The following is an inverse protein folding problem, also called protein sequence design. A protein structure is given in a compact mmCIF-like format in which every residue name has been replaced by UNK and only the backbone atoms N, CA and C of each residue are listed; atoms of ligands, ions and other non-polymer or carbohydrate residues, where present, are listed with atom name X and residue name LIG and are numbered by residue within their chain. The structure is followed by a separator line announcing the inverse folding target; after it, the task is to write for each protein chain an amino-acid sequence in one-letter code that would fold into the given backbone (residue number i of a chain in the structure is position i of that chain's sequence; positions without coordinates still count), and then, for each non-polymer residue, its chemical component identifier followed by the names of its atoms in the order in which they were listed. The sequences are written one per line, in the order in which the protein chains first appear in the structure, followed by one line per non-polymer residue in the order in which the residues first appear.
data_IF_663033267965
#
_entry.id   IF_663033267965
#
_cell.length_a   1.000
_cell.length_b   1.000
_cell.length_c   1.000
_cell.angle_alpha   90.00
_cell.angle_beta   90.00
_cell.angle_gamma   90.00
#
_symmetry.space_group_name_H-M   'P 1'
#
loop_
_entity.id
_entity.type
_entity.pdbx_description
1 polymer ?
#
# COMPACT_ATOMS: atom_id res chain seq x y z
N UNK A 1 -21.47 -14.41 -6.73
CA UNK A 1 -19.93 -13.79 -6.84
C UNK A 1 -19.86 -15.13 -5.84
N UNK A 2 -18.29 -16.09 -6.29
CA UNK A 2 -18.08 -16.41 -4.82
C UNK A 2 -17.70 -15.51 -3.52
N UNK A 3 -17.36 -16.16 -2.72
CA UNK A 3 -17.44 -15.28 -1.68
C UNK A 3 -15.56 -14.79 -1.06
N UNK A 4 -14.50 -15.95 -1.64
CA UNK A 4 -13.48 -15.65 -2.17
C UNK A 4 -13.39 -14.25 -3.02
N UNK A 5 -14.28 -14.25 -3.85
CA UNK A 5 -13.95 -12.96 -5.00
C UNK A 5 -14.78 -11.68 -4.44
N UNK A 6 -15.52 -11.66 -3.60
CA UNK A 6 -16.36 -10.79 -2.51
C UNK A 6 -15.36 -10.13 -1.40
N UNK A 7 -14.95 -11.31 -0.59
CA UNK A 7 -13.66 -10.86 0.22
C UNK A 7 -12.05 -9.59 -0.77
N UNK A 8 -11.79 -10.33 -1.30
CA UNK A 8 -10.73 -9.92 -2.27
C UNK A 8 -11.03 -8.57 -2.41
N UNK A 9 -12.48 -8.37 -3.65
CA UNK A 9 -12.78 -7.05 -4.06
C UNK A 9 -12.52 -5.98 -2.65
N UNK A 10 -13.77 -6.14 -1.63
CA UNK A 10 -14.00 -5.77 -0.88
C UNK A 10 -12.41 -5.12 0.17
N UNK A 11 -11.51 -6.00 0.08
CA UNK A 11 -9.78 -5.45 0.69
C UNK A 11 -9.86 -4.43 -0.24
N UNK A 12 -9.46 -5.22 -1.98
CA UNK A 12 -9.00 -3.96 -2.72
C UNK A 12 -9.46 -2.47 -2.84
N UNK A 13 -10.41 -2.45 -2.14
CA UNK A 13 -11.66 -1.23 -2.70
C UNK A 13 -10.94 -0.21 -1.34
N UNK A 14 -11.11 -1.25 -0.06
CA UNK A 14 -10.96 -0.28 1.09
C UNK A 14 -9.12 -0.15 1.19
N UNK A 15 -8.43 -0.99 0.51
CA UNK A 15 -6.98 -0.85 0.42
C UNK A 15 -6.57 0.55 -0.53
N UNK A 16 -7.30 0.67 -1.59
CA UNK A 16 -7.04 1.72 -2.75
C UNK A 16 -7.96 3.28 -1.69
N UNK A 17 -9.20 2.94 -0.88
CA UNK A 17 -9.32 4.10 0.22
C UNK A 17 -8.24 4.34 0.87
N UNK A 18 -7.65 3.79 1.52
CA UNK A 18 -6.69 3.58 2.23
C UNK A 18 -5.27 4.50 1.50
N UNK A 19 -4.84 4.14 0.58
CA UNK A 19 -3.88 4.74 0.56
C UNK A 19 -4.36 6.54 -0.58
N UNK A 20 -6.06 6.45 -0.97
CA UNK A 20 -6.25 7.83 -1.38
C UNK A 20 -6.44 8.97 -0.23
N UNK A 21 -7.02 7.99 0.99
CA UNK A 21 -6.75 9.29 2.19
C UNK A 21 -5.71 9.28 3.39
N UNK A 22 -4.61 8.12 3.05
CA UNK A 22 -3.35 8.43 4.25
C UNK A 22 -3.11 9.58 4.04
N UNK A 23 -2.63 10.12 4.93
CA UNK A 23 -1.46 11.55 4.96
C UNK A 23 -0.37 11.14 4.30
N UNK A 24 -0.07 12.22 2.89
CA UNK A 24 1.28 12.04 1.92
C UNK A 24 2.57 12.87 3.00
N UNK A 25 3.21 12.74 3.27
CA UNK A 25 4.46 13.32 3.75
C UNK A 25 5.14 14.37 2.88
N UNK A 26 5.07 15.45 2.71
CA UNK A 26 5.54 16.70 1.91
C UNK A 26 6.78 16.97 2.69
N UNK A 27 7.14 18.26 1.51
CA UNK A 27 8.69 18.75 1.96
C UNK A 27 8.48 19.70 3.07
N UNK A 28 7.28 20.08 3.23
CA UNK A 28 7.06 21.08 4.50
C UNK A 28 6.96 20.47 5.73
N UNK A 29 6.83 19.06 5.52
CA UNK A 29 6.72 18.28 6.96
C UNK A 29 8.32 17.52 7.35
N UNK A 30 9.08 17.43 5.98
CA UNK A 30 10.27 17.20 6.24
C UNK A 30 11.26 18.28 6.78
N UNK A 31 11.33 19.96 5.91
CA UNK A 31 12.13 20.46 6.39
C UNK A 31 11.61 22.07 7.32
N UNK A 32 10.09 21.20 7.77
CA UNK A 32 9.59 22.38 8.66
C UNK A 32 9.63 23.64 8.17
N UNK A 33 8.90 24.00 7.23
CA UNK A 33 8.92 25.18 6.96
C UNK A 33 7.20 25.67 6.86
N UNK A 34 7.12 26.75 7.85
CA UNK A 34 5.79 27.64 7.82
C UNK A 34 4.92 27.62 6.75
N UNK A 35 3.40 28.03 6.77
CA UNK A 35 2.56 28.35 5.40
C UNK A 35 2.73 29.63 5.48
N UNK A 36 3.47 30.92 6.24
CA UNK A 36 4.13 31.73 6.69
C UNK A 36 5.22 32.84 6.00
N UNK A 37 6.17 31.19 5.16
CA UNK A 37 7.77 31.05 4.96
C UNK A 37 8.74 31.74 5.94
N UNK A 38 8.39 31.27 7.12
CA UNK A 38 9.30 31.55 8.28
C UNK A 38 9.76 30.08 8.95
N UNK A 39 10.72 30.01 8.70
CA UNK A 39 11.53 28.91 9.66
C UNK A 39 10.92 28.51 10.71
N UNK A 40 10.43 27.09 10.64
CA UNK A 40 10.09 26.67 11.88
C UNK A 40 11.42 26.45 13.12
N UNK A 41 10.81 26.82 14.31
CA UNK A 41 12.19 25.95 15.37
C UNK A 41 12.14 24.98 15.61
N UNK A 42 13.03 24.21 16.01
CA UNK A 42 13.03 22.86 16.05
C UNK A 42 12.06 22.23 16.69
N UNK A 43 11.83 22.45 18.02
CA UNK A 43 10.72 22.19 18.74
C UNK A 43 9.22 22.10 17.96
N UNK A 44 8.92 23.21 16.74
CA UNK A 44 7.69 23.22 16.06
C UNK A 44 7.70 21.92 14.49
N UNK A 45 9.48 22.06 14.37
CA UNK A 45 9.46 21.03 13.82
C UNK A 45 9.48 19.63 13.88
N UNK A 46 9.93 19.11 15.20
CA UNK A 46 9.23 18.09 16.12
C UNK A 46 8.26 17.58 16.35
N UNK A 47 7.47 18.88 16.78
CA UNK A 47 6.12 19.03 16.99
C UNK A 47 4.76 18.65 15.67
N UNK A 48 5.80 19.19 14.87
CA UNK A 48 4.66 18.81 13.28
C UNK A 48 5.14 17.58 12.56
N UNK A 49 5.96 16.91 13.04
CA UNK A 49 6.75 15.59 12.77
C UNK A 49 5.33 14.56 13.45
N UNK A 50 5.55 14.65 14.51
CA UNK A 50 5.03 14.06 15.54
C UNK A 50 3.67 14.08 15.01
N UNK A 51 2.48 15.20 15.01
CA UNK A 51 1.34 15.06 14.66
C UNK A 51 1.47 14.51 13.42
N UNK A 52 2.28 14.60 12.38
CA UNK A 52 1.68 14.11 11.30
C UNK A 52 1.86 12.14 11.67
N UNK A 53 2.97 11.91 12.21
CA UNK A 53 3.34 10.43 12.68
C UNK A 53 1.84 9.87 13.00
N UNK A 54 1.24 10.61 14.08
CA UNK A 54 0.33 10.27 15.09
C UNK A 54 -0.92 10.08 14.20
N UNK A 55 -1.48 10.86 12.75
CA UNK A 55 -2.28 10.91 12.36
C UNK A 55 -1.83 9.42 11.26
N UNK A 56 -1.01 9.50 10.51
CA UNK A 56 -0.40 8.50 10.02
C UNK A 56 -0.91 6.86 10.41
N UNK A 57 -0.59 7.06 11.34
CA UNK A 57 -0.93 5.86 12.56
C UNK A 57 -2.54 5.91 12.66
N UNK A 58 -2.97 6.96 12.92
CA UNK A 58 -4.46 6.97 13.24
C UNK A 58 -5.33 6.25 12.17
N UNK A 59 -4.85 6.95 10.91
CA UNK A 59 -5.29 6.01 9.63
C UNK A 59 -4.99 5.20 9.46
N UNK A 60 -3.76 4.01 9.51
CA UNK A 60 -3.45 2.88 9.48
C UNK A 60 -4.23 1.84 10.41
N UNK A 61 -4.77 2.17 11.86
CA UNK A 61 -5.50 1.87 12.88
C UNK A 61 -7.23 1.29 12.52
N UNK A 62 -7.37 2.43 11.71
CA UNK A 62 -8.88 2.78 11.02
C UNK A 62 -9.11 1.61 10.04
N UNK A 63 -7.92 1.85 9.29
CA UNK A 63 -7.72 0.75 7.95
C UNK A 63 -7.49 -0.69 8.33
N UNK A 64 -7.27 -1.29 9.10
CA UNK A 64 -6.51 -2.37 9.61
C UNK A 64 -8.30 -3.01 10.69
N UNK A 65 -8.90 -1.90 10.67
CA UNK A 65 -9.92 -2.55 11.51
C UNK A 65 -11.18 -2.09 10.60
N UNK A 66 -11.92 -1.60 9.55
CA UNK A 66 -12.23 -1.44 8.53
C UNK A 66 -12.08 -3.22 7.87
N UNK A 67 -10.86 -3.39 7.55
CA UNK A 67 -10.35 -4.90 6.76
C UNK A 67 -10.86 -5.74 7.67
N UNK A 68 -11.04 -6.10 8.99
CA UNK A 68 -11.44 -7.37 9.72
C UNK A 68 -12.51 -7.28 9.63
N UNK A 69 -13.47 -5.95 10.10
CA UNK A 69 -14.67 -6.05 10.36
C UNK A 69 -15.04 -6.18 9.17
N UNK A 70 -15.12 -5.89 7.63
CA UNK A 70 -15.83 -6.24 6.54
C UNK A 70 -15.25 -7.84 6.12
N UNK A 71 -14.38 -8.13 6.43
CA UNK A 71 -13.82 -9.66 6.26
C UNK A 71 -14.42 -10.36 7.51
N UNK A 72 -14.70 -9.97 8.77
CA UNK A 72 -15.95 -10.65 9.32
C UNK A 72 -17.21 -10.95 8.93
N UNK A 73 -17.86 -9.87 8.19
CA UNK A 73 -19.27 -9.79 7.46
C UNK A 73 -18.92 -11.12 6.43
N UNK A 74 -18.40 -10.50 5.66
CA UNK A 74 -18.15 -11.97 4.86
C UNK A 74 -18.28 -13.26 5.05
N UNK A 75 -17.31 -13.40 5.88
CA UNK A 75 -17.40 -14.74 6.36
C UNK A 75 -18.04 -15.35 7.24
N UNK A 76 -18.96 -14.36 7.98
CA UNK A 76 -20.04 -14.83 9.08
C UNK A 76 -21.42 -14.84 7.43
N UNK A 77 -21.29 -14.32 6.67
CA UNK A 77 -22.01 -14.56 5.30
C UNK A 77 -22.05 -16.18 4.79
N UNK A 78 -20.53 -16.60 4.80
CA UNK A 78 -20.53 -17.88 4.17
C UNK A 78 -21.03 -19.01 5.55
N UNK A 79 -20.65 -18.67 6.60
CA UNK A 79 -21.24 -19.58 7.54
C UNK A 79 -22.57 -19.53 7.72
N UNK A 80 -23.10 -18.39 7.89
CA UNK A 80 -25.40 -18.54 7.83
C UNK A 80 -25.38 -19.12 6.60
N UNK A 81 -25.12 -19.02 5.19
CA UNK A 81 -25.47 -19.50 4.48
C UNK A 81 -25.24 -20.93 4.10
N UNK A 82 -24.27 -21.55 4.69
CA UNK A 82 -23.93 -22.95 5.07
C UNK A 82 -24.23 -23.82 5.61
N UNK A 83 -24.46 -23.24 7.20
CA UNK A 83 -24.82 -23.50 8.35
C UNK A 83 -26.58 -23.43 8.52
N UNK A 84 -27.25 -22.14 8.11
CA UNK A 84 -28.50 -21.78 8.61
C UNK A 84 -28.18 -21.37 10.06
N UNK A 85 -29.39 -21.07 10.56
CA UNK A 85 -29.73 -20.41 11.63
C UNK A 85 -29.24 -19.18 12.29
N UNK A 86 -29.03 -18.40 13.54
CA UNK A 86 -29.38 -16.74 13.83
C UNK A 86 -27.89 -16.53 14.02
N UNK A 87 -27.67 -15.06 14.17
CA UNK A 87 -26.29 -14.16 13.88
C UNK A 87 -26.06 -14.60 15.14
N UNK A 88 -26.83 -15.21 16.72
CA UNK A 88 -26.11 -15.59 17.74
C UNK A 88 -25.47 -17.10 17.49
N UNK A 89 -25.90 -18.12 16.83
CA UNK A 89 -25.58 -19.62 16.99
C UNK A 89 -24.18 -19.23 16.16
N UNK A 90 -23.89 -18.61 15.03
CA UNK A 90 -22.72 -18.89 14.15
C UNK A 90 -21.68 -18.06 14.60
N UNK A 91 -22.10 -16.05 15.54
CA UNK A 91 -21.28 -15.38 15.65
C UNK A 91 -19.80 -15.77 16.17
N UNK A 92 -19.81 -17.06 17.26
CA UNK A 92 -18.69 -17.19 18.16
C UNK A 92 -17.72 -17.66 16.93
N UNK A 93 -18.42 -18.97 16.35
CA UNK A 93 -17.26 -19.57 15.03
C UNK A 93 -17.05 -18.42 14.03
N UNK A 94 -17.39 -17.79 13.28
CA UNK A 94 -16.80 -16.77 12.73
C UNK A 94 -15.93 -15.47 12.94
N UNK A 95 -16.36 -15.72 14.41
CA UNK A 95 -15.63 -14.29 14.88
C UNK A 95 -14.06 -14.93 15.22
N UNK A 96 -14.21 -16.15 15.87
CA UNK A 96 -12.57 -17.39 16.13
C UNK A 96 -11.88 -17.24 14.68
N UNK A 97 -12.69 -17.66 13.53
CA UNK A 97 -12.10 -17.91 12.41
C UNK A 97 -11.50 -16.29 11.44
N UNK A 98 -12.13 -15.32 11.86
CA UNK A 98 -11.79 -14.19 11.28
C UNK A 98 -10.58 -13.43 12.13
N UNK A 99 -11.26 -13.09 13.21
CA UNK A 99 -10.48 -12.31 14.14
C UNK A 99 -8.73 -12.40 14.50
N UNK A 100 -8.61 -14.28 14.71
CA UNK A 100 -7.72 -14.72 15.45
C UNK A 100 -6.81 -14.60 13.92
N UNK A 101 -6.72 -15.16 12.89
CA UNK A 101 -6.13 -15.30 11.67
C UNK A 101 -5.64 -13.80 11.05
N UNK A 102 -6.34 -13.04 11.34
CA UNK A 102 -6.38 -11.58 11.10
C UNK A 102 -5.65 -11.01 12.06
N UNK A 103 -5.74 -11.01 12.94
CA UNK A 103 -4.93 -10.25 13.88
C UNK A 103 -3.57 -10.42 14.01
N UNK A 104 -3.66 -11.54 14.02
CA UNK A 104 -2.23 -12.02 14.47
C UNK A 104 -1.18 -11.99 13.28
N UNK A 105 -1.78 -12.35 12.02
CA UNK A 105 -1.03 -12.45 10.51
C UNK A 105 -1.16 -11.15 10.19
N UNK A 106 -2.22 -10.72 10.05
CA UNK A 106 -1.86 -9.26 9.45
C UNK A 106 -1.32 -8.45 9.89
N UNK A 107 -1.88 -8.18 11.18
CA UNK A 107 -1.38 -7.40 12.73
C UNK A 107 0.21 -7.45 12.32
N UNK A 108 0.74 -8.71 12.49
CA UNK A 108 2.39 -9.37 12.93
C UNK A 108 3.12 -8.23 11.31
N UNK A 109 2.40 -8.68 10.24
CA UNK A 109 2.90 -7.86 9.21
C UNK A 109 2.74 -6.50 9.35
N UNK A 110 2.01 -5.75 9.33
CA UNK A 110 1.74 -4.37 9.63
C UNK A 110 3.37 -4.09 11.05
N UNK A 111 2.97 -4.37 11.83
CA UNK A 111 3.69 -4.04 12.88
C UNK A 111 5.21 -4.31 12.36
N UNK A 112 5.54 -5.62 11.54
CA UNK A 112 6.84 -5.48 10.50
C UNK A 112 7.16 -4.55 10.20
N UNK A 113 6.45 -4.13 8.75
CA UNK A 113 6.70 -3.35 8.20
C UNK A 113 7.15 -1.41 8.76
N UNK A 114 6.61 -1.19 10.14
CA UNK A 114 6.72 -0.58 10.66
C UNK A 114 7.80 -0.27 11.80
N UNK A 115 8.21 -1.09 12.36
CA UNK A 115 9.21 -1.63 12.85
C UNK A 115 10.64 -1.49 12.19
N UNK A 116 10.61 -2.29 11.01
CA UNK A 116 11.30 -2.96 9.87
C UNK A 116 11.03 -2.33 8.64
N UNK A 117 10.98 -0.73 8.05
CA UNK A 117 10.57 -0.21 6.81
C UNK A 117 11.49 -1.06 5.49
N UNK A 118 12.50 -1.06 5.45
CA UNK A 118 13.15 -1.53 5.04
C UNK A 118 12.96 -3.11 4.12
N UNK A 119 11.47 -3.92 4.84
CA UNK A 119 10.76 -5.12 4.16
C UNK A 119 10.26 -4.71 3.04
N UNK A 120 9.58 -3.25 2.94
CA UNK A 120 8.75 -2.60 1.67
C UNK A 120 9.72 -2.52 0.66
N UNK A 121 11.04 -2.61 0.95
CA UNK A 121 12.15 -3.02 -0.58
C UNK A 121 11.95 -4.14 -1.13
N UNK A 122 12.05 -5.31 -0.91
CA UNK A 122 11.42 -6.38 -1.74
C UNK A 122 10.52 -6.30 -2.63
N UNK A 123 9.58 -5.46 -2.44
CA UNK A 123 8.89 -5.77 -3.80
C UNK A 123 8.48 -3.93 -3.96
N UNK A 124 9.29 -2.91 -3.38
CA UNK A 124 9.60 -1.16 -3.70
C UNK A 124 10.54 -1.56 -4.86
N UNK A 125 11.36 -2.25 -4.82
CA UNK A 125 12.64 -1.93 -5.62
C UNK A 125 12.35 -2.43 -6.70
N UNK A 126 11.28 -3.78 -7.02
CA UNK A 126 11.21 -4.36 -8.02
C UNK A 126 10.09 -3.66 -8.55
N UNK A 127 8.70 -3.77 -8.08
CA UNK A 127 7.24 -3.45 -8.93
C UNK A 127 7.32 -2.33 -8.69
N UNK A 128 7.36 -1.18 -7.19
CA UNK A 128 7.34 -0.12 -7.01
C UNK A 128 8.36 1.08 -7.62
N UNK A 129 9.69 0.36 -8.36
CA UNK A 129 10.35 0.86 -8.90
C UNK A 129 9.98 0.73 -10.69
N UNK A 130 9.38 -0.13 -11.47
CA UNK A 130 8.72 -0.04 -12.67
C UNK A 130 7.30 1.07 -12.62
N UNK A 131 7.17 1.19 -11.85
CA UNK A 131 6.05 2.18 -11.69
C UNK A 131 6.38 3.69 -11.46
N UNK A 132 7.80 4.05 -10.96
CA UNK A 132 8.12 5.22 -10.54
C UNK A 132 9.24 5.91 -11.60
N UNK A 133 10.09 4.81 -12.20
CA UNK A 133 11.22 4.95 -13.21
C UNK A 133 10.94 5.53 -13.92
N UNK A 134 10.30 5.99 -15.01
CA UNK A 134 10.04 6.77 -16.27
C UNK A 134 10.60 8.31 -15.10
N UNK A 135 9.35 8.62 -14.63
CA UNK A 135 9.36 9.88 -13.82
C UNK A 135 10.14 10.32 -12.77
N UNK A 136 11.22 9.22 -11.89
CA UNK A 136 11.96 9.36 -11.40
C UNK A 136 13.20 9.99 -12.24
N UNK A 137 13.67 9.32 -13.70
CA UNK A 137 14.86 9.10 -14.41
C UNK A 137 14.73 10.52 -15.26
N UNK A 138 13.27 11.33 -15.65
CA UNK A 138 13.11 12.37 -16.16
C UNK A 138 13.43 13.49 -14.63
N UNK A 139 13.38 13.61 -13.20
CA UNK A 139 13.60 14.14 -12.27
C UNK A 139 15.11 14.40 -12.30
N UNK A 140 15.79 13.15 -12.13
CA UNK A 140 17.01 12.72 -11.87
C UNK A 140 17.90 13.39 -13.10
N UNK A 141 17.76 13.55 -14.57
CA UNK A 141 17.95 13.67 -15.82
C UNK A 141 18.05 15.24 -15.57
N UNK A 142 17.13 15.80 -15.32
CA UNK A 142 16.37 17.40 -15.57
C UNK A 142 17.38 17.76 -14.16
N UNK A 143 17.76 17.21 -13.09
CA UNK A 143 18.94 17.61 -11.85
C UNK A 143 19.51 17.87 -11.81
N UNK A 144 20.66 16.73 -12.20
CA UNK A 144 21.92 16.00 -12.18
C UNK A 144 22.60 16.56 -13.35
N UNK A 145 24.00 17.23 -13.11
CA UNK A 145 25.09 17.06 -14.67
C UNK A 145 25.05 15.55 -15.19
N UNK A 146 24.50 15.51 -16.61
CA UNK A 146 24.62 14.24 -17.18
C UNK A 146 25.49 13.13 -16.85
N UNK A 147 25.21 11.90 -16.53
CA UNK A 147 26.39 11.07 -16.26
C UNK A 147 27.26 10.66 -16.68
N UNK A 148 28.08 11.53 -17.80
CA UNK A 148 29.64 11.41 -18.18
C UNK A 148 29.71 12.59 -16.69
N UNK A 149 29.75 12.49 -15.60
CA UNK A 149 30.80 12.84 -14.63
C UNK A 149 32.27 13.11 -15.05
N UNK A 150 32.53 12.52 -15.55
CA UNK A 150 34.16 12.22 -16.08
C UNK A 150 34.16 13.14 -16.59
N UNK A 151 33.05 13.73 -17.72
CA UNK A 151 33.45 15.01 -19.04
C UNK A 151 33.13 16.36 -17.66
N UNK A 152 32.69 16.52 -16.77
CA UNK A 152 32.61 17.30 -15.84
C UNK A 152 33.79 17.69 -14.89
N UNK A 153 34.24 16.35 -14.51
CA UNK A 153 35.45 16.30 -13.78
C UNK A 153 36.39 16.97 -14.72
N UNK A 154 36.42 16.63 -15.58
CA UNK A 154 37.74 16.77 -16.64
C UNK A 154 37.73 18.03 -17.44
N UNK A 155 36.63 18.98 -17.39
CA UNK A 155 36.64 20.17 -17.90
C UNK A 155 37.23 21.31 -17.37
N UNK A 156 37.70 21.96 -18.38
CA UNK A 156 39.19 22.88 -18.10
C UNK A 156 38.79 24.18 -16.89
N UNK A 157 37.56 24.50 -17.10
CA UNK A 157 36.73 25.22 -16.58
C UNK A 157 36.49 24.82 -14.69
N UNK A 158 36.27 23.69 -13.91
CA UNK A 158 36.67 23.49 -13.40
C UNK A 158 37.14 23.58 -11.36
N UNK A 159 36.77 24.21 -11.30
CA UNK A 159 37.69 24.65 -10.30
C UNK A 159 38.09 23.32 -9.02
N UNK A 160 39.85 23.37 -8.36
CA UNK A 160 40.30 22.39 -7.62
C UNK A 160 39.16 21.38 -6.76
N UNK A 161 39.05 22.69 -6.07
CA UNK A 161 37.60 22.45 -5.08
C UNK A 161 36.35 21.51 -5.45
N UNK A 162 35.41 22.17 -6.29
CA UNK A 162 34.73 21.40 -7.05
C UNK A 162 34.39 20.74 -7.64
N UNK A 163 35.87 20.14 -8.23
CA UNK A 163 36.57 18.74 -9.08
C UNK A 163 36.47 17.74 -7.48
N UNK A 164 36.85 18.04 -6.29
CA UNK A 164 36.80 17.38 -5.39
C UNK A 164 35.73 16.48 -4.86
N UNK A 165 35.30 17.65 -4.92
CA UNK A 165 33.58 17.22 -4.42
C UNK A 165 32.60 16.80 -5.68
N UNK A 166 32.88 16.92 -6.55
CA UNK A 166 31.85 16.07 -8.06
C UNK A 166 32.56 14.54 -7.39
N UNK A 167 34.03 14.29 -7.78
CA UNK A 167 34.69 12.99 -7.49
C UNK A 167 33.93 12.12 -6.46
N UNK A 168 34.13 13.00 -5.19
CA UNK A 168 33.75 12.31 -3.90
C UNK A 168 32.38 12.13 -4.02
N UNK A 169 31.25 12.61 -4.32
CA UNK A 169 29.63 12.35 -4.79
C UNK A 169 29.30 11.32 -5.67
N UNK A 170 30.35 11.44 -6.67
CA UNK A 170 30.07 10.71 -7.90
C UNK A 170 31.12 9.23 -7.70
N UNK A 171 31.98 8.97 -7.01
CA UNK A 171 32.46 7.67 -6.23
C UNK A 171 31.48 7.28 -5.53
N UNK A 172 30.75 8.21 -4.51
CA UNK A 172 29.34 7.68 -3.48
C UNK A 172 28.46 7.27 -4.42
N UNK A 173 28.33 7.93 -5.46
CA UNK A 173 27.02 7.08 -6.14
C UNK A 173 27.43 6.08 -6.83
N UNK A 174 28.64 5.85 -7.58
CA UNK A 174 29.05 4.78 -8.57
C UNK A 174 28.69 3.34 -7.25
N UNK A 175 29.96 3.55 -6.52
CA UNK A 175 29.74 2.73 -5.22
C UNK A 175 28.37 2.32 -4.93
N UNK A 176 27.57 2.88 -4.30
CA UNK A 176 26.06 2.69 -3.71
C UNK A 176 24.62 1.90 -5.07
N UNK A 177 25.34 2.26 -6.05
CA UNK A 177 24.21 2.38 -6.75
C UNK A 177 24.59 1.68 -8.73
N UNK A 178 25.68 1.79 -8.65
CA UNK A 178 26.11 1.24 -10.01
C UNK A 178 25.81 1.78 -11.23
N UNK A 179 24.99 2.00 -11.19
CA UNK A 179 23.80 3.40 -12.03
C UNK A 179 22.71 3.96 -11.64
N UNK A 180 22.90 5.00 -11.95
CA UNK A 180 21.72 6.21 -11.68
C UNK A 180 20.45 5.80 -11.49
N UNK A 181 20.34 5.38 -12.77
CA UNK A 181 18.64 4.86 -13.18
C UNK A 181 18.34 4.16 -11.96
N UNK A 182 19.37 3.48 -11.17
CA UNK A 182 18.77 2.54 -10.41
C UNK A 182 19.05 3.18 -8.86
N UNK A 183 19.20 4.74 -8.46
CA UNK A 183 19.08 5.08 -7.23
C UNK A 183 18.28 5.67 -6.46
N UNK A 184 16.87 5.86 -7.02
CA UNK A 184 15.64 6.07 -6.41
C UNK A 184 15.66 4.66 -5.97
N UNK A 185 16.15 3.30 -6.15
CA UNK A 185 16.00 2.29 -5.20
C UNK A 185 16.66 2.58 -3.37
N UNK A 186 17.46 2.71 -3.29
CA UNK A 186 18.33 3.48 -1.97
C UNK A 186 17.63 4.32 -1.34
N UNK A 187 16.48 5.37 -1.89
CA UNK A 187 16.38 6.90 -1.43
C UNK A 187 14.69 5.95 -0.89
N UNK A 188 14.41 6.31 0.48
CA UNK A 188 13.14 6.03 1.26
C UNK A 188 12.92 7.15 1.64
N UNK A 189 11.38 7.23 2.37
CA UNK A 189 11.18 8.46 2.71
C UNK A 189 11.76 9.22 4.22
N UNK A 190 12.35 8.02 4.94
CA UNK A 190 12.82 8.35 5.58
C UNK A 190 14.67 8.77 5.97
N UNK A 191 15.03 8.50 5.08
CA UNK A 191 16.88 9.14 4.76
C UNK A 191 16.45 10.21 3.45
N UNK A 192 15.45 10.76 3.00
CA UNK A 192 15.31 11.64 1.92
C UNK A 192 16.07 12.72 1.96
N UNK A 193 15.75 13.11 2.94
CA UNK A 193 16.78 14.43 3.44
C UNK A 193 18.12 14.02 2.97
N UNK A 194 18.87 13.37 3.83
CA UNK A 194 20.27 12.71 3.53
C UNK A 194 20.45 12.57 1.77
N UNK A 195 19.99 12.10 1.27
CA UNK A 195 20.16 11.93 0.12
C UNK A 195 20.41 12.89 -0.80
N UNK A 196 19.02 13.68 -0.39
CA UNK A 196 19.13 15.16 -0.95
C UNK A 196 20.54 15.60 -1.10
N UNK A 197 20.99 15.74 0.45
CA UNK A 197 22.27 16.25 0.26
C UNK A 197 23.06 15.96 -0.25
N UNK A 198 23.33 14.67 -0.05
CA UNK A 198 24.35 13.98 -1.16
C UNK A 198 24.25 14.52 -3.10
N UNK A 199 22.84 14.57 -3.24
CA UNK A 199 22.93 14.76 -4.87
C UNK A 199 23.26 16.65 -4.93
N UNK A 200 23.34 17.22 -3.67
CA UNK A 200 23.33 18.54 -4.34
C UNK A 200 24.23 18.90 -4.70
N UNK A 201 25.80 18.42 -4.60
CA UNK A 201 27.26 19.17 -5.27
C UNK A 201 27.02 18.30 -6.81
N UNK A 202 26.22 17.58 -7.03
CA UNK A 202 26.18 17.10 -8.48
C UNK A 202 25.10 17.57 -9.26
N UNK A 203 24.12 18.32 -8.56
CA UNK A 203 22.87 18.90 -9.20
C UNK A 203 23.83 20.51 -10.66
N UNK A 204 22.82 20.59 -11.29
CA UNK A 204 23.56 21.47 -12.35
C UNK A 204 23.84 22.36 -11.87
N UNK A 205 24.47 23.75 -12.49
CA UNK A 205 25.34 25.07 -12.27
C UNK A 205 23.58 25.78 -11.85
N UNK A 206 22.88 25.63 -12.43
CA UNK A 206 21.59 26.67 -12.20
C UNK A 206 21.08 26.55 -11.23
N UNK A 207 20.98 25.11 -10.05
CA UNK A 207 20.43 24.71 -8.88
C UNK A 207 21.30 25.03 -8.09
N UNK A 208 23.08 25.29 -8.35
CA UNK A 208 23.81 25.51 -6.76
C UNK A 208 23.45 26.79 -6.12
N UNK A 209 23.76 26.51 -4.99
CA UNK A 209 23.58 28.05 -4.03
C UNK A 209 23.78 29.22 -4.49
N UNK A 210 25.34 29.35 -5.30
CA UNK A 210 25.98 29.99 -5.68
C UNK A 210 25.33 30.62 -6.89
N UNK A 211 24.44 31.91 -7.27
CA UNK A 211 23.75 32.29 -8.51
C UNK A 211 22.85 31.84 -8.84
N UNK A 212 21.86 31.24 -7.54
CA UNK A 212 20.54 30.69 -8.34
C UNK A 212 19.26 32.08 -8.63
N UNK A 213 18.49 31.60 -9.19
CA UNK A 213 18.00 32.39 -9.84
C UNK A 213 16.59 32.24 -9.07
N UNK A 214 15.45 33.40 -8.90
CA UNK A 214 14.10 33.35 -8.38
C UNK A 214 13.45 32.00 -9.21
N UNK A 215 13.50 31.92 -10.36
CA UNK A 215 13.05 30.89 -11.06
C UNK A 215 13.50 29.35 -11.27
N UNK A 216 14.82 29.37 -10.97
CA UNK A 216 15.53 28.28 -10.70
C UNK A 216 15.73 28.11 -9.32
N UNK A 217 14.94 28.59 -8.13
CA UNK A 217 14.94 27.74 -7.00
C UNK A 217 13.32 27.52 -7.41
N UNK A 218 12.48 28.27 -7.74
CA UNK A 218 11.61 27.78 -7.65
C UNK A 218 10.90 26.28 -8.35
N UNK A 219 12.21 26.09 -9.67
CA UNK A 219 12.17 25.03 -10.32
C UNK A 219 12.62 23.91 -9.22
N UNK A 220 13.67 23.78 -9.15
CA UNK A 220 14.65 23.09 -7.75
C UNK A 220 13.47 22.70 -6.88
N UNK A 221 12.99 23.56 -6.22
CA UNK A 221 11.83 22.87 -5.30
C UNK A 221 10.54 22.36 -5.60
N UNK A 222 10.17 22.59 -6.99
CA UNK A 222 9.12 21.44 -7.76
C UNK A 222 9.94 20.03 -7.84
N UNK A 223 10.88 20.11 -8.57
CA UNK A 223 12.05 18.72 -8.91
C UNK A 223 12.23 18.29 -7.11
N UNK A 224 12.18 18.79 -6.70
CA UNK A 224 12.37 17.96 -5.12
C UNK A 224 11.34 17.31 -4.69
N UNK A 225 10.04 18.52 -4.87
CA UNK A 225 8.78 17.63 -4.42
C UNK A 225 8.43 16.48 -5.38
N UNK A 226 8.98 16.75 -6.70
CA UNK A 226 8.70 15.19 -7.91
C UNK A 226 9.25 14.20 -7.43
N UNK A 227 10.36 13.84 -7.11
CA UNK A 227 11.43 13.19 -6.48
C UNK A 227 11.09 12.50 -4.92
N UNK A 228 10.48 13.21 -3.99
CA UNK A 228 9.95 12.72 -2.67
C UNK A 228 8.32 12.24 -3.34
N UNK A 229 7.62 13.05 -4.43
CA UNK A 229 6.54 11.92 -4.96
C UNK A 229 6.81 10.81 -5.13
N UNK A 230 7.44 10.36 -6.04
CA UNK A 230 8.03 9.07 -6.33
C UNK A 230 8.39 8.30 -5.43
N UNK A 231 9.45 8.62 -4.77
CA UNK A 231 9.87 7.71 -3.43
C UNK A 231 8.62 7.47 -2.56
N UNK A 232 7.77 8.13 -2.16
CA UNK A 232 6.98 8.00 -1.83
C UNK A 232 5.96 7.07 -2.41
N UNK A 233 5.48 6.85 -3.34
CA UNK A 233 4.92 6.16 -4.06
C UNK A 233 5.40 4.72 -4.19
N UNK A 234 6.82 4.65 -4.49
CA UNK A 234 7.53 3.70 -4.55
C UNK A 234 7.39 2.59 -3.39
N UNK A 235 7.72 3.79 -2.20
CA UNK A 235 7.19 3.00 -1.32
C UNK A 235 5.58 2.14 -0.63
N UNK A 236 5.21 3.07 -1.00
CA UNK A 236 3.85 2.54 -0.64
C UNK A 236 3.40 1.66 -1.72
N UNK A 237 4.14 1.05 -2.85
CA UNK A 237 3.57 0.33 -3.62
C UNK A 237 4.18 -1.08 -2.81
N UNK A 238 5.15 -1.02 -2.27
CA UNK A 238 5.92 -1.99 -1.51
C UNK A 238 4.96 -2.60 -0.21
N UNK A 239 4.82 -1.67 0.47
CA UNK A 239 3.77 -1.78 1.41
C UNK A 239 2.27 -2.62 0.91
N UNK A 240 1.48 -1.99 0.06
CA UNK A 240 -0.03 -2.35 -0.76
C UNK A 240 0.79 -3.78 -1.17
N UNK A 241 1.37 -3.84 -2.01
CA UNK A 241 1.69 -5.70 -2.27
C UNK A 241 2.03 -6.76 -0.73
N UNK A 242 2.96 -5.90 0.12
CA UNK A 242 2.63 -6.67 1.30
C UNK A 242 1.52 -7.00 1.79
N UNK A 243 0.38 -5.79 1.82
CA UNK A 243 -0.74 -5.79 2.46
C UNK A 243 -1.72 -6.69 1.26
N UNK A 244 -1.55 -6.69 0.23
CA UNK A 244 -2.70 -7.63 -0.51
C UNK A 244 -2.15 -9.10 -0.35
N UNK A 245 -0.50 -9.88 -0.51
CA UNK A 245 -0.35 -11.20 -0.36
C UNK A 245 -0.64 -11.50 0.92
N UNK A 246 -0.68 -10.62 1.63
CA UNK A 246 -0.88 -11.40 2.70
C UNK A 246 -2.46 -11.21 3.34
N UNK A 247 -3.24 -10.81 2.43
CA UNK A 247 -4.50 -10.44 2.34
C UNK A 247 -5.14 -11.91 1.63
N UNK A 248 -4.52 -12.10 0.33
CA UNK A 248 -4.87 -13.09 -0.28
C UNK A 248 -4.86 -14.43 0.50
N UNK A 249 -3.13 -14.61 1.37
CA UNK A 249 -3.30 -15.84 1.67
C UNK A 249 -4.25 -16.11 2.70
N UNK A 250 -4.54 -15.03 3.91
CA UNK A 250 -5.49 -15.28 4.88
C UNK A 250 -6.84 -15.49 4.40
N UNK A 251 -7.53 -14.90 3.49
CA UNK A 251 -8.79 -15.05 2.67
C UNK A 251 -8.71 -16.65 1.94
N UNK A 252 -7.52 -17.10 1.70
CA UNK A 252 -7.52 -18.29 1.09
C UNK A 252 -7.81 -19.65 2.28
N UNK A 253 -6.91 -19.37 2.94
CA UNK A 253 -6.74 -19.93 4.56
C UNK A 253 -7.97 -20.00 4.88
N UNK A 254 -8.56 -19.08 5.48
CA UNK A 254 -9.74 -18.64 6.43
C UNK A 254 -11.15 -19.19 5.37
N UNK A 255 -10.95 -19.08 4.38
CA UNK A 255 -12.01 -19.57 3.57
C UNK A 255 -12.28 -21.31 3.36
N UNK A 256 -10.87 -21.82 3.04
CA UNK A 256 -10.64 -23.54 3.24
C UNK A 256 -11.12 -23.79 4.73
N UNK A 257 -10.68 -22.69 5.82
CA UNK A 257 -11.38 -23.46 7.11
C UNK A 257 -12.61 -23.22 7.15
N UNK A 258 -13.42 -22.34 6.47
CA UNK A 258 -15.33 -22.40 6.26
C UNK A 258 -15.77 -23.38 5.87
N UNK A 259 -14.78 -23.73 4.56
CA UNK A 259 -15.53 -24.50 3.59
C UNK A 259 -15.54 -25.94 4.45
N UNK A 260 -14.34 -26.31 5.04
CA UNK A 260 -14.40 -27.84 5.58
C UNK A 260 -14.77 -27.82 6.62
N UNK A 261 -14.90 -26.76 7.68
CA UNK A 261 -15.78 -27.10 8.80
C UNK A 261 -16.75 -27.44 8.75
N UNK A 262 -17.09 -28.62 9.94
CA UNK A 262 -18.83 -29.14 10.25
C UNK A 262 -19.39 -27.39 10.73
N UNK A 263 -21.09 -27.90 10.11
CA UNK A 263 -21.94 -27.15 11.32
C UNK A 263 -22.27 -27.63 12.22
N UNK A 264 -22.25 -26.90 13.76
CA UNK A 264 -22.63 -27.70 15.06
C UNK A 264 -23.81 -26.92 14.86
N UNK A 265 -24.89 -27.96 15.17
CA UNK A 265 -26.88 -27.16 14.63
C UNK A 265 -27.20 -27.76 16.06
N UNK A 266 -28.17 -26.84 16.20
CA UNK A 266 -28.92 -26.73 17.90
C UNK A 266 -29.98 -27.18 16.95
N UNK A 267 -31.16 -28.00 18.08
CA UNK A 267 -31.94 -28.95 17.65
C UNK A 267 -33.46 -28.06 16.81
N UNK A 268 -33.12 -26.83 17.34
CA UNK A 268 -34.59 -25.76 16.86
C UNK A 268 -33.52 -25.48 15.12
N UNK A 269 -32.49 -25.21 14.60
CA UNK A 269 -32.08 -25.37 13.35
C UNK A 269 -32.24 -26.36 12.55
N UNK A 270 -31.84 -27.75 13.26
CA UNK A 270 -32.35 -28.74 12.53
C UNK A 270 -33.52 -29.18 12.23
N UNK A 271 -34.82 -28.76 12.72
CA UNK A 271 -35.83 -28.89 12.20
C UNK A 271 -36.69 -27.27 11.32
N UNK A 272 -35.94 -26.54 11.51
CA UNK A 272 -35.88 -25.63 10.48
C UNK A 272 -35.45 -26.05 8.84
N UNK A 273 -34.56 -26.19 9.35
CA UNK A 273 -33.58 -26.93 7.86
C UNK A 273 -34.19 -28.05 7.49
N UNK A 274 -35.13 -28.86 7.75
CA UNK A 274 -35.35 -29.94 7.50
C UNK A 274 -36.33 -29.61 6.55
N UNK A 275 -37.87 -28.80 7.22
CA UNK A 275 -38.87 -27.92 7.05
C UNK A 275 -38.61 -27.39 6.23
N UNK A 276 -37.52 -26.65 5.34
CA UNK A 276 -37.30 -26.03 4.19
C UNK A 276 -36.97 -26.52 2.97
N UNK A 277 -35.91 -27.98 3.68
CA UNK A 277 -35.63 -28.89 2.69
C UNK A 277 -37.31 -29.66 2.16
N UNK A 278 -37.76 -30.18 2.84
CA UNK A 278 -39.08 -30.50 2.57
C UNK A 278 -40.23 -29.72 1.51
N UNK A 279 -40.23 -28.62 2.14
CA UNK A 279 -40.61 -27.60 1.08
C UNK A 279 -39.84 -27.00 -0.15
N UNK A 280 -38.71 -27.30 -0.65
CA UNK A 280 -38.43 -26.87 -1.28
C UNK A 280 -38.46 -28.49 -1.97
N UNK A 281 -38.23 -29.36 -1.54
CA UNK A 281 -38.43 -30.88 -2.27
C UNK A 281 -39.85 -30.42 -3.20
N UNK A 282 -40.94 -30.15 -2.41
CA UNK A 282 -42.70 -30.29 -2.93
C UNK A 282 -42.37 -29.17 -4.21
N UNK A 283 -41.92 -28.22 -4.10
CA UNK A 283 -41.84 -27.11 -4.94
C UNK A 283 -41.06 -27.59 -6.29
N UNK A 284 -40.35 -28.60 -6.15
CA UNK A 284 -40.02 -29.25 -7.45
C UNK A 284 -40.66 -29.72 -7.84
N UNK A 285 -40.89 -30.88 -6.97
CA UNK A 285 -42.16 -31.71 -7.40
C UNK A 285 -43.61 -31.63 -8.26
N UNK A 286 -43.98 -29.97 -7.73
CA UNK A 286 -44.88 -29.68 -8.71
C UNK A 286 -44.21 -28.69 -9.40
N UNK A 287 -42.95 -28.52 -9.65
CA UNK A 287 -42.55 -27.60 -10.77
C UNK A 287 -42.41 -28.83 -11.78
N UNK A 288 -42.00 -29.73 -11.66
CA UNK A 288 -42.06 -31.00 -13.12
C UNK A 288 -42.73 -31.68 -12.76
N UNK A 289 -44.09 -31.69 -12.41
CA UNK A 289 -44.99 -32.11 -12.26
C UNK A 289 -45.93 -31.28 -13.55
N UNK A 290 -45.93 -30.31 -13.34
CA UNK A 290 -46.00 -28.76 -13.95
C UNK A 290 -45.68 -28.76 -15.90
N UNK A 291 -44.41 -28.90 -15.75
CA UNK A 291 -43.65 -29.24 -17.03
C UNK A 291 -43.72 -30.30 -17.60
N UNK A 292 -43.92 -31.98 -16.59
CA UNK A 292 -44.58 -32.69 -18.05
C UNK A 292 -46.14 -32.98 -18.50
N UNK A 293 -47.17 -31.48 -17.45
CA UNK A 293 -48.26 -31.93 -18.24
C UNK A 293 -48.27 -30.97 -19.22
N UNK A 294 -46.98 -29.86 -19.51
CA UNK A 294 -47.16 -29.32 -20.88
C UNK A 294 -46.44 -29.98 -21.67
N UNK A 295 -45.97 -30.67 -21.68
CA UNK A 295 -45.40 -31.54 -22.94
C UNK A 295 -46.51 -32.48 -23.55
N UNK A 296 -47.26 -33.25 -22.94
CA UNK A 296 -48.68 -34.25 -23.00
C UNK A 296 -49.55 -33.17 -23.90
N UNK A 297 -49.50 -31.52 -23.15
CA UNK A 297 -50.38 -30.97 -24.27
C UNK A 297 -50.00 -30.31 -25.39
N UNK A 298 -48.93 -30.07 -26.07
CA UNK A 298 -48.43 -29.65 -26.92
C UNK A 298 -48.09 -30.86 -28.39
N UNK A 299 -48.49 -31.83 -27.69
CA UNK A 299 -48.14 -33.31 -28.75
C UNK A 299 -49.27 -34.19 -29.48
N UNK A 300 -51.02 -32.86 -29.20
CA UNK A 300 -51.72 -33.43 -29.42
C UNK A 300 -52.30 -32.59 -30.50
#
# INVERSE_FOLDING_TARGET
MDATYLSLLIFAIITILYYVLKPKKTLDIIYGNSDTGTPLTEDQKNQLSANFTKKSYLYLIIYFLFVIISQFFVNFGIISNKCGGSLKDNFAAGALMTFIPWVFIFGVVILILIIFPGFKSAFSNVIGYFAVAGQATTVLNELLVNSNIQEAINSPDTSPDKRANLQKAAEAIIKLCGNTSIMINQIVPENFEEYWAILQPLMKDEYQPQGITTEAQAKLKNLQSQLLNAVIMRDNIGEALWYTYTAILLISIVQYNLTTRGCVLDPKTMAENHQKFVEAEDAKLKQNSNASKQVYASSA
#
